data_IF_147910647124
#
_entry.id   IF_147910647124
#
_cell.length_a   1.000
_cell.length_b   1.000
_cell.length_c   1.000
_cell.angle_alpha   90.00
_cell.angle_beta   90.00
_cell.angle_gamma   90.00
#
_symmetry.space_group_name_H-M   'P 1'
#
loop_
_entity.id
_entity.type
_entity.pdbx_description
1 polymer ?
#
# COMPACT_ATOMS: atom_id res chain seq x y z
N UNK A 1 9.25 6.30 -26.68
CA UNK A 1 7.91 6.04 -26.59
C UNK A 1 8.86 6.42 -24.91
N UNK A 2 7.81 7.55 -24.20
CA UNK A 2 8.71 7.87 -22.48
C UNK A 2 7.35 6.80 -21.65
N UNK A 3 7.98 5.99 -21.35
CA UNK A 3 7.60 4.96 -20.20
C UNK A 3 6.89 5.68 -19.05
N UNK A 4 5.78 6.43 -18.79
CA UNK A 4 5.65 6.78 -17.32
C UNK A 4 5.34 6.32 -16.02
N UNK A 5 6.68 5.96 -15.69
CA UNK A 5 6.35 5.40 -14.27
C UNK A 5 6.00 6.02 -13.27
N UNK A 6 4.95 5.38 -13.25
CA UNK A 6 3.84 5.70 -11.89
C UNK A 6 3.92 4.75 -10.73
N UNK A 7 4.35 5.51 -9.62
CA UNK A 7 4.64 4.92 -8.16
C UNK A 7 3.60 5.63 -7.16
N UNK A 8 2.25 4.44 -6.73
CA UNK A 8 1.49 5.07 -5.45
C UNK A 8 2.58 4.40 -4.54
N UNK A 9 2.09 5.37 -3.15
CA UNK A 9 2.39 4.82 -2.09
C UNK A 9 1.59 5.22 -1.06
N UNK A 10 1.11 3.78 0.20
CA UNK A 10 -0.24 3.44 0.79
C UNK A 10 0.67 3.45 2.24
N UNK A 11 0.15 3.48 3.39
CA UNK A 11 0.59 3.19 4.72
C UNK A 11 -0.07 3.92 5.93
N UNK A 12 0.35 3.19 7.25
CA UNK A 12 -0.06 3.79 8.00
C UNK A 12 1.07 3.41 9.08
N UNK A 13 0.82 3.86 10.39
CA UNK A 13 1.11 2.99 11.65
C UNK A 13 1.00 2.61 12.24
N UNK A 14 1.37 1.23 13.14
CA UNK A 14 0.70 0.56 13.89
C UNK A 14 1.62 0.24 15.27
N UNK A 15 1.29 0.19 16.21
CA UNK A 15 2.05 -0.63 17.90
C UNK A 15 1.58 -1.79 17.37
N UNK A 16 2.92 -2.81 17.78
CA UNK A 16 2.99 -4.08 18.03
C UNK A 16 2.96 -4.33 19.23
N UNK A 17 1.75 -5.52 19.71
CA UNK A 17 1.49 -6.04 21.29
C UNK A 17 1.64 -7.17 20.92
N UNK A 18 3.19 -7.89 21.20
CA UNK A 18 2.75 -9.73 21.13
C UNK A 18 2.07 -10.17 22.36
N UNK A 19 1.39 -9.65 23.61
CA UNK A 19 0.56 -9.61 24.66
C UNK A 19 -1.10 -10.07 24.27
N UNK A 20 -0.94 -9.67 22.66
CA UNK A 20 -2.24 -9.71 22.32
C UNK A 20 -2.42 -10.89 21.25
N UNK A 21 -1.59 -11.24 21.09
CA UNK A 21 -1.31 -12.52 19.76
C UNK A 21 -2.40 -13.70 19.85
N UNK A 22 -3.13 -13.98 19.18
CA UNK A 22 -3.76 -15.09 19.29
C UNK A 22 -3.08 -16.36 18.23
N UNK A 23 -2.32 -17.28 18.84
CA UNK A 23 -1.21 -18.50 18.08
C UNK A 23 -2.41 -18.99 17.43
N UNK A 24 -4.02 -19.43 17.68
CA UNK A 24 -4.86 -20.11 17.40
C UNK A 24 -5.42 -19.72 15.30
N UNK A 25 -6.21 -18.56 15.87
CA UNK A 25 -6.77 -18.04 14.87
C UNK A 25 -5.72 -17.58 13.52
N UNK A 26 -4.37 -17.37 13.41
CA UNK A 26 -3.63 -17.31 12.40
C UNK A 26 -4.40 -15.54 11.73
N UNK A 27 -4.36 -14.69 12.99
CA UNK A 27 -4.48 -12.90 12.58
C UNK A 27 -3.31 -12.67 12.14
N UNK A 28 -3.63 -11.71 11.14
CA UNK A 28 -2.20 -11.08 10.20
C UNK A 28 -2.69 -9.96 10.93
N UNK A 29 -1.21 -9.53 11.62
CA UNK A 29 -0.65 -8.00 12.02
C UNK A 29 -1.72 -6.92 11.81
N UNK A 30 -1.49 -6.74 10.30
CA UNK A 30 -1.65 -5.66 9.66
C UNK A 30 -1.50 -6.01 7.96
N UNK A 31 -2.78 -5.05 7.24
CA UNK A 31 -2.89 -5.62 6.15
C UNK A 31 -3.13 -4.06 5.09
N UNK A 32 -2.64 -3.70 4.15
CA UNK A 32 -3.16 -2.83 2.80
C UNK A 32 -3.41 -3.80 1.94
N UNK A 33 -4.83 -3.83 1.75
CA UNK A 33 -5.44 -4.32 0.24
C UNK A 33 -5.93 -3.09 -0.64
N UNK A 34 -5.49 -3.71 -1.81
CA UNK A 34 -6.05 -2.22 -3.27
C UNK A 34 -6.36 -3.13 -4.33
N UNK A 35 -7.47 -2.88 -4.52
CA UNK A 35 -8.15 -3.23 -5.55
C UNK A 35 -8.59 -2.20 -6.58
N UNK A 36 -8.84 -2.53 -7.84
CA UNK A 36 -9.59 -1.35 -8.72
C UNK A 36 -11.26 -1.50 -8.85
N UNK A 37 -12.12 -0.30 -8.68
CA UNK A 37 -13.52 -0.48 -8.77
C UNK A 37 -14.11 -1.21 -9.69
N UNK A 38 -13.31 -1.68 -10.85
CA UNK A 38 -13.81 -1.86 -12.15
C UNK A 38 -13.76 -3.25 -12.01
N UNK A 39 -12.80 -4.27 -10.92
CA UNK A 39 -13.36 -5.72 -10.75
C UNK A 39 -12.12 -5.85 -9.53
N UNK A 40 -12.78 -6.32 -8.52
CA UNK A 40 -12.54 -6.43 -7.70
C UNK A 40 -11.33 -8.06 -7.42
N UNK A 41 -11.54 -8.41 -8.18
CA UNK A 41 -10.76 -9.92 -8.32
C UNK A 41 -9.74 -9.49 -8.77
N UNK A 42 -8.72 -8.45 -9.17
CA UNK A 42 -7.92 -7.59 -9.65
C UNK A 42 -7.26 -6.88 -8.33
N UNK A 43 -6.35 -7.59 -7.88
CA UNK A 43 -5.92 -6.42 -6.16
C UNK A 43 -4.70 -6.80 -5.72
N UNK A 44 -3.74 -6.05 -4.69
CA UNK A 44 -2.62 -6.00 -4.08
C UNK A 44 -2.83 -6.15 -3.16
N UNK A 45 -2.50 -7.11 -2.10
CA UNK A 45 -3.05 -7.41 -0.65
C UNK A 45 -1.56 -7.01 -0.29
N UNK A 46 -0.54 -6.17 0.41
CA UNK A 46 0.05 -6.52 1.33
C UNK A 46 -0.10 -6.54 2.94
N UNK A 47 0.81 -7.49 3.62
CA UNK A 47 0.31 -7.79 5.02
C UNK A 47 1.44 -8.26 6.08
N UNK A 48 1.09 -8.46 7.21
CA UNK A 48 2.29 -9.03 7.74
C UNK A 48 1.34 -10.23 8.14
N UNK A 49 1.96 -11.38 7.80
CA UNK A 49 1.31 -12.69 8.30
C UNK A 49 1.61 -12.89 9.81
N UNK A 50 0.71 -13.70 10.77
CA UNK A 50 0.62 -14.17 11.78
C UNK A 50 1.88 -14.74 12.29
N UNK A 51 3.05 -15.84 11.71
CA UNK A 51 4.30 -15.85 11.73
C UNK A 51 4.93 -15.06 11.28
N UNK A 52 4.76 -13.56 11.53
CA UNK A 52 5.88 -12.05 11.30
C UNK A 52 6.29 -12.61 10.11
N UNK A 53 5.51 -12.86 8.83
CA UNK A 53 6.86 -11.84 7.69
C UNK A 53 5.45 -10.81 6.71
N UNK A 54 6.79 -10.27 5.74
CA UNK A 54 5.70 -9.38 4.42
C UNK A 54 5.37 -10.84 3.74
N UNK A 55 4.20 -10.46 3.53
CA UNK A 55 3.62 -11.71 2.42
C UNK A 55 2.63 -10.26 0.98
N UNK A 56 2.53 -10.64 0.28
CA UNK A 56 2.27 -9.42 -1.21
C UNK A 56 1.85 -10.62 -1.82
N UNK A 57 0.12 -10.34 -1.93
CA UNK A 57 -0.59 -11.60 -2.90
C UNK A 57 -1.33 -10.89 -3.70
N UNK A 58 -1.19 -11.34 -5.27
CA UNK A 58 -2.50 -10.27 -6.05
C UNK A 58 -3.04 -11.55 -6.54
N UNK A 59 -4.09 -11.22 -7.87
CA UNK A 59 -4.96 -12.02 -8.18
C UNK A 59 -4.90 -13.68 -8.92
N UNK A 60 -2.91 -13.95 -8.87
CA UNK A 60 -2.58 -14.76 -9.54
C UNK A 60 -1.04 -15.26 -9.26
N UNK A 61 -0.64 -14.37 -8.32
CA UNK A 61 0.39 -14.64 -7.94
C UNK A 61 0.49 -13.90 -6.58
N UNK A 62 2.26 -14.59 -5.68
CA UNK A 62 2.18 -14.53 -4.10
C UNK A 62 3.62 -14.32 -3.76
N UNK A 63 4.29 -12.90 -3.97
CA UNK A 63 5.60 -13.20 -3.35
C UNK A 63 6.37 -15.02 -2.75
N UNK A 64 7.31 -14.69 -2.06
CA UNK A 64 7.96 -15.64 -1.57
C UNK A 64 8.14 -14.86 -0.56
N UNK A 65 7.09 -15.08 1.00
CA UNK A 65 7.63 -14.12 2.05
C UNK A 65 8.50 -13.78 3.16
N UNK A 66 8.90 -12.64 2.99
CA UNK A 66 10.04 -11.89 4.16
C UNK A 66 9.79 -12.43 5.29
N UNK A 67 10.64 -13.11 6.46
CA UNK A 67 10.81 -12.76 7.74
C UNK A 67 10.85 -11.35 8.35
N UNK A 68 9.78 -11.29 9.59
CA UNK A 68 10.61 -9.96 10.06
C UNK A 68 10.26 -10.12 11.92
N UNK A 69 11.33 -9.21 12.43
CA UNK A 69 11.28 -9.42 14.15
C UNK A 69 10.64 -8.08 14.25
N UNK A 70 8.94 -8.57 14.90
CA UNK A 70 8.35 -7.46 15.67
C UNK A 70 8.90 -7.46 16.96
N UNK A 71 9.10 -6.50 17.42
CA UNK A 71 9.51 -6.22 18.80
C UNK A 71 7.96 -5.33 19.74
N UNK A 72 7.78 -6.43 21.05
CA UNK A 72 6.94 -6.03 21.62
C UNK A 72 7.03 -4.42 22.21
N UNK A 73 6.03 -3.50 21.75
CA UNK A 73 5.59 -2.07 22.30
C UNK A 73 6.21 -1.42 21.75
N UNK A 74 7.05 -1.72 20.45
CA UNK A 74 7.73 -0.74 19.50
C UNK A 74 6.18 -0.57 18.36
N UNK A 75 6.56 1.03 17.44
CA UNK A 75 5.79 1.22 16.77
C UNK A 75 6.63 0.93 15.24
N UNK A 76 5.92 0.80 14.20
CA UNK A 76 6.06 0.07 13.30
C UNK A 76 5.73 1.05 12.04
N UNK A 77 6.42 1.36 11.06
CA UNK A 77 5.30 2.17 9.47
C UNK A 77 5.57 0.83 8.82
N UNK A 78 4.21 0.96 7.97
CA UNK A 78 4.12 -0.16 7.17
C UNK A 78 3.79 0.49 6.21
N UNK A 79 4.23 -0.01 4.97
CA UNK A 79 4.07 0.72 3.34
C UNK A 79 4.15 0.13 2.64
N UNK A 80 2.89 0.40 1.24
CA UNK A 80 2.72 -0.77 0.29
C UNK A 80 3.08 0.52 -1.21
N UNK A 81 4.14 0.24 -2.01
CA UNK A 81 3.94 1.04 -3.07
C UNK A 81 3.86 -0.06 -4.14
N UNK A 82 3.51 0.63 -5.03
CA UNK A 82 2.59 0.04 -6.65
C UNK A 82 3.29 0.35 -7.77
N UNK A 83 3.89 0.10 -8.30
CA UNK A 83 4.65 1.32 -9.71
C UNK A 83 4.05 0.02 -10.94
N UNK A 84 3.69 0.84 -12.23
CA UNK A 84 3.43 0.30 -13.83
C UNK A 84 4.00 0.80 -14.77
N UNK A 85 4.86 -0.50 -15.20
CA UNK A 85 5.21 -0.42 -16.09
C UNK A 85 5.13 -1.09 -17.62
N UNK A 86 5.21 -0.68 -18.55
CA UNK A 86 4.95 -1.13 -19.91
C UNK A 86 6.14 -1.17 -20.90
N UNK A 87 6.78 -2.13 -20.49
CA UNK A 87 7.96 -2.64 -20.86
C UNK A 87 7.94 -3.16 -22.74
N UNK A 88 6.72 -3.29 -23.25
CA UNK A 88 6.11 -4.01 -24.09
C UNK A 88 4.86 -4.04 -24.44
N UNK A 89 3.97 -3.48 -25.33
CA UNK A 89 2.56 -3.27 -25.70
C UNK A 89 1.93 -3.97 -25.51
N UNK A 90 1.87 -5.56 -25.05
CA UNK A 90 0.98 -6.52 -24.98
C UNK A 90 1.44 -7.16 -23.47
N UNK A 91 2.20 -6.28 -22.45
CA UNK A 91 2.80 -6.95 -21.35
C UNK A 91 2.54 -5.62 -20.36
N UNK A 92 1.30 -5.94 -19.40
CA UNK A 92 1.03 -4.84 -18.62
C UNK A 92 1.74 -5.75 -17.28
N UNK A 93 3.02 -4.42 -17.02
CA UNK A 93 3.20 -5.04 -15.49
C UNK A 93 3.16 -4.72 -14.36
N UNK A 94 3.26 -5.36 -12.86
CA UNK A 94 2.70 -4.49 -12.09
C UNK A 94 3.94 -4.58 -11.16
N UNK A 95 4.49 -3.94 -10.35
CA UNK A 95 5.43 -4.26 -9.64
C UNK A 95 4.64 -3.81 -7.83
N UNK A 96 4.55 -4.36 -7.13
CA UNK A 96 4.18 -4.29 -5.39
C UNK A 96 5.15 -4.19 -4.31
N UNK A 97 5.81 -3.57 -3.84
CA UNK A 97 6.71 -3.79 -3.20
C UNK A 97 6.08 -3.09 -1.40
N UNK A 98 6.46 -3.78 -0.57
CA UNK A 98 6.06 -3.70 0.73
C UNK A 98 7.24 -3.16 1.79
N UNK A 99 7.59 -2.45 2.52
CA UNK A 99 8.43 -1.90 3.59
C UNK A 99 8.04 -1.75 4.52
N UNK A 100 8.44 -2.45 5.91
CA UNK A 100 8.69 -1.82 7.41
C UNK A 100 9.73 -1.24 7.54
N UNK A 101 9.51 -0.09 8.13
CA UNK A 101 10.06 0.46 9.55
C UNK A 101 9.90 0.31 10.65
N UNK A 102 10.54 0.10 11.69
CA UNK A 102 10.86 0.47 12.80
C UNK A 102 11.14 2.13 13.59
N UNK A 103 10.37 2.07 14.54
CA UNK A 103 10.20 4.13 14.84
C UNK A 103 10.07 3.85 16.19
N UNK A 104 10.94 2.80 16.96
CA UNK A 104 10.99 2.32 17.93
C UNK A 104 9.88 2.59 19.08
N UNK A 105 9.89 2.59 20.44
CA UNK A 105 8.60 2.49 21.25
C UNK A 105 8.07 4.08 21.04
N UNK A 106 8.56 4.86 20.91
CA UNK A 106 7.79 6.36 20.71
C UNK A 106 7.02 6.41 19.73
N UNK A 107 7.25 5.79 18.83
CA UNK A 107 6.54 6.21 17.11
C UNK A 107 7.44 7.58 16.51
N UNK A 108 8.34 8.11 17.06
CA UNK A 108 9.26 9.81 17.01
C UNK A 108 10.24 9.07 16.50
N UNK A 109 10.99 8.12 16.45
CA UNK A 109 12.45 7.65 16.27
C UNK A 109 12.34 7.12 14.42
N UNK A 110 13.77 8.20 13.95
CA UNK A 110 13.85 8.18 12.78
C UNK A 110 13.67 6.96 11.98
N UNK A 111 13.10 6.65 10.77
CA UNK A 111 12.77 4.80 10.16
C UNK A 111 13.71 4.37 10.27
N UNK A 112 13.68 3.29 10.83
CA UNK A 112 15.14 1.94 10.55
C UNK A 112 14.36 0.63 9.78
N UNK A 113 14.77 0.42 8.43
CA UNK A 113 14.53 -0.58 7.75
C UNK A 113 14.21 -1.87 8.56
N UNK A 114 13.29 -2.71 8.74
CA UNK A 114 12.90 -3.78 9.61
C UNK A 114 12.62 -5.12 8.53
N UNK A 115 12.08 -4.83 7.43
CA UNK A 115 12.31 -5.92 6.15
C UNK A 115 11.35 -5.03 4.74
N UNK A 116 11.72 -5.92 3.84
CA UNK A 116 11.15 -5.56 2.74
C UNK A 116 10.64 -6.51 2.13
N UNK A 117 9.87 -6.49 1.21
CA UNK A 117 9.03 -7.56 0.08
C UNK A 117 8.57 -7.68 -1.20
N UNK A 118 9.06 -7.72 -1.97
CA UNK A 118 8.44 -7.64 -3.47
C UNK A 118 7.56 -8.44 -4.30
N UNK A 119 7.15 -7.87 -5.07
CA UNK A 119 6.47 -9.12 -6.63
C UNK A 119 6.48 -8.66 -7.74
N UNK A 120 6.56 -8.99 -8.83
CA UNK A 120 6.43 -8.56 -9.94
C UNK A 120 5.21 -9.20 -10.69
N UNK A 121 4.37 -8.95 -11.48
CA UNK A 121 3.30 -9.59 -12.07
C UNK A 121 2.14 -8.94 -12.94
N UNK A 122 2.05 -9.40 -14.05
CA UNK A 122 0.97 -8.66 -15.31
C UNK A 122 -0.61 -8.68 -14.96
N UNK A 123 -0.99 -7.75 -14.76
CA UNK A 123 -2.00 -7.54 -14.45
C UNK A 123 -2.95 -6.20 -15.61
N UNK A 124 -3.70 -6.44 -16.30
CA UNK A 124 -4.20 -5.54 -17.27
C UNK A 124 -4.71 -4.34 -16.80
N UNK A 125 -5.65 -4.90 -15.88
CA UNK A 125 -6.98 -4.18 -15.38
C UNK A 125 -6.41 -3.16 -14.32
N UNK A 126 -5.44 -4.22 -13.25
CA UNK A 126 -4.87 -3.12 -12.10
C UNK A 126 -4.09 -2.09 -13.25
N UNK A 127 -3.37 -2.07 -14.13
CA UNK A 127 -2.92 -1.52 -15.43
C UNK A 127 -3.59 -0.03 -15.17
N UNK A 128 -4.49 -0.56 -16.12
CA UNK A 128 -4.80 0.48 -16.75
C UNK A 128 -6.17 1.67 -15.67
N UNK A 129 -6.75 0.47 -14.96
CA UNK A 129 -8.04 1.35 -14.11
C UNK A 129 -7.49 2.69 -13.42
N UNK A 130 -8.44 3.60 -13.83
CA UNK A 130 -8.49 4.69 -13.13
C UNK A 130 -8.94 4.85 -11.74
N UNK A 131 -9.55 3.75 -10.97
CA UNK A 131 -9.73 4.37 -9.77
C UNK A 131 -9.93 2.88 -8.68
N UNK A 132 -8.24 3.25 -7.74
CA UNK A 132 -8.07 2.29 -6.72
C UNK A 132 -8.77 2.76 -5.51
N UNK A 133 -9.83 1.59 -4.83
CA UNK A 133 -10.27 1.33 -3.45
C UNK A 133 -8.62 0.50 -2.91
N UNK A 134 -8.07 1.83 -1.65
CA UNK A 134 -7.27 1.00 -0.86
C UNK A 134 -7.97 1.11 0.68
N UNK A 135 -7.49 -0.37 0.93
CA UNK A 135 -8.09 -0.54 2.44
C UNK A 135 -7.07 -0.94 3.43
N UNK A 136 -7.36 -0.17 4.52
CA UNK A 136 -6.21 -0.28 5.54
C UNK A 136 -7.03 -1.48 6.92
N UNK A 137 -6.28 -2.19 7.27
CA UNK A 137 -6.44 -3.17 8.42
C UNK A 137 -5.75 -3.26 9.28
N UNK A 138 -5.90 -3.65 10.27
CA UNK A 138 -5.28 -4.29 11.73
C UNK A 138 -6.05 -5.44 12.99
N UNK A 139 -5.58 -5.88 13.13
CA UNK A 139 -6.73 -6.71 14.43
C UNK A 139 -5.69 -6.64 15.46
N UNK A 140 -6.65 -6.67 16.52
CA UNK A 140 -5.81 -6.94 17.90
C UNK A 140 -5.20 -8.23 18.08
N UNK A 141 -5.86 -9.20 18.03
CA UNK A 141 -5.27 -10.72 17.73
C UNK A 141 -4.14 -11.20 16.83
N UNK A 142 -3.89 -10.18 16.11
CA UNK A 142 -2.81 -10.06 15.53
C UNK A 142 -1.73 -8.93 15.76
N UNK A 143 -2.01 -8.34 17.19
CA UNK A 143 -1.25 -7.40 18.17
C UNK A 143 -0.93 -6.18 17.46
N UNK A 144 -1.90 -5.90 16.53
CA UNK A 144 -1.96 -4.56 16.19
C UNK A 144 -2.84 -3.16 16.37
N UNK A 145 -2.47 -2.35 17.11
CA UNK A 145 -3.36 -1.18 17.46
C UNK A 145 -2.65 0.38 16.02
N UNK A 146 -3.96 0.76 15.26
CA UNK A 146 -4.06 1.37 13.83
C UNK A 146 -3.33 2.83 14.28
N UNK A 147 -2.56 3.31 14.20
CA UNK A 147 -2.13 5.02 13.92
C UNK A 147 -2.03 5.78 12.97
N UNK A 148 -1.84 6.85 12.40
CA UNK A 148 -1.46 8.36 11.11
C UNK A 148 -1.06 7.09 9.90
N UNK A 149 -2.50 6.77 9.48
CA UNK A 149 -2.92 6.68 7.96
C UNK A 149 -2.60 7.80 7.05
N UNK A 150 -1.76 6.76 6.02
CA UNK A 150 -1.20 7.82 4.69
C UNK A 150 -1.87 7.18 3.57
N UNK A 151 -1.65 8.21 2.55
CA UNK A 151 -2.06 7.57 0.98
C UNK A 151 -1.11 8.40 -0.14
N UNK A 152 -0.51 8.45 -0.60
CA UNK A 152 -0.29 9.38 -1.51
C UNK A 152 0.12 8.68 -3.25
N UNK A 153 -1.06 9.06 -4.28
CA UNK A 153 -0.76 8.37 -5.41
C UNK A 153 -1.62 9.23 -6.87
N UNK A 154 -1.04 8.83 -7.82
CA UNK A 154 -1.31 9.08 -8.91
C UNK A 154 -2.16 8.18 -9.62
N UNK A 155 -3.56 8.34 -10.01
CA UNK A 155 -4.40 7.03 -10.55
C UNK A 155 -4.19 6.48 -11.61
N UNK A 156 -3.49 6.60 -12.28
CA UNK A 156 -2.55 5.84 -13.18
C UNK A 156 -1.92 6.48 -14.43
N UNK A 157 -1.46 5.24 -15.34
CA UNK A 157 -0.25 6.25 -16.37
C UNK A 157 -0.99 6.92 -17.34
N UNK A 158 -2.55 6.77 -17.46
CA UNK A 158 -3.18 8.00 -18.42
C UNK A 158 -3.58 9.15 -17.14
N UNK A 159 -3.74 9.02 -16.21
CA UNK A 159 -4.01 10.27 -15.22
C UNK A 159 -3.37 11.66 -15.25
N UNK A 160 -3.58 12.49 -15.13
CA UNK A 160 -2.96 14.11 -16.13
C UNK A 160 -2.35 14.16 -14.85
N UNK A 161 -1.06 14.34 -15.10
CA UNK A 161 -0.03 15.06 -14.32
C UNK A 161 -1.19 16.22 -13.67
N UNK A 162 -1.38 16.69 -12.09
CA UNK A 162 -1.50 17.73 -12.11
C UNK A 162 -0.30 18.41 -12.05
N UNK A 163 0.05 19.41 -12.15
CA UNK A 163 0.98 20.08 -12.34
C UNK A 163 0.48 21.04 -11.36
N UNK A 164 0.04 20.56 -9.87
CA UNK A 164 -0.46 21.69 -9.15
C UNK A 164 0.59 21.86 -7.98
N UNK A 165 1.05 23.38 -7.95
CA UNK A 165 2.21 23.32 -7.05
C UNK A 165 2.23 22.57 -5.47
N UNK A 166 3.64 22.18 -5.40
CA UNK A 166 3.60 21.91 -3.64
C UNK A 166 3.63 22.95 -3.14
N UNK A 167 2.38 22.29 -1.74
CA UNK A 167 2.04 23.16 -0.84
C UNK A 167 2.76 22.69 0.24
N UNK A 168 4.14 23.52 1.06
CA UNK A 168 4.97 23.15 2.07
C UNK A 168 3.75 23.53 2.93
N UNK A 169 3.28 22.16 3.03
CA UNK A 169 2.53 21.96 4.69
C UNK A 169 3.74 22.39 5.73
N UNK A 170 3.32 23.46 6.98
CA UNK A 170 3.99 23.60 7.74
C UNK A 170 3.79 22.60 8.87
N UNK A 171 5.13 22.18 9.60
CA UNK A 171 4.74 21.02 10.30
C UNK A 171 3.55 21.55 11.98
N UNK A 172 2.47 20.70 11.63
CA UNK A 172 1.32 20.89 12.59
C UNK A 172 -0.16 20.99 12.53
N UNK A 173 -0.38 20.76 10.85
CA UNK A 173 -1.44 20.57 10.36
C UNK A 173 -2.10 19.25 9.53
N UNK A 174 -3.16 19.03 11.05
CA UNK A 174 -3.94 17.85 10.82
C UNK A 174 -5.15 17.93 9.37
N UNK A 175 -4.08 16.72 8.46
CA UNK A 175 -4.68 16.60 7.18
C UNK A 175 -6.73 15.76 7.35
N UNK A 176 -7.65 16.86 7.27
CA UNK A 176 -8.83 16.01 7.04
C UNK A 176 -9.37 15.90 5.83
N UNK A 177 -9.24 14.46 5.73
CA UNK A 177 -9.44 13.77 4.24
C UNK A 177 -10.70 13.55 4.71
N UNK A 178 -11.93 14.61 4.16
CA UNK A 178 -13.39 14.29 3.77
C UNK A 178 -13.53 13.76 2.26
N UNK A 179 -13.52 12.71 2.22
CA UNK A 179 -14.87 12.03 1.10
C UNK A 179 -13.97 12.20 -0.09
N UNK A 180 -13.64 10.93 -0.47
CA UNK A 180 -14.05 10.47 -2.04
C UNK A 180 -13.38 11.94 -3.00
N UNK A 181 -11.86 11.16 -3.33
CA UNK A 181 -11.71 12.02 -4.50
C UNK A 181 -12.18 11.46 -5.94
N UNK A 182 -13.25 12.02 -6.55
CA UNK A 182 -14.43 11.87 -7.48
C UNK A 182 -13.45 12.38 -8.59
N UNK A 183 -12.52 12.04 -9.36
CA UNK A 183 -11.94 12.46 -10.46
C UNK A 183 -12.96 12.42 -11.67
N UNK A 184 -13.74 12.94 -12.17
CA UNK A 184 -14.50 12.63 -13.08
C UNK A 184 -13.33 12.87 -14.92
N UNK A 185 -13.52 12.13 -15.38
CA UNK A 185 -12.84 12.40 -16.56
C UNK A 185 -14.04 12.71 -18.08
N UNK A 186 -14.63 13.38 -18.80
CA UNK A 186 -15.41 13.21 -19.57
C UNK A 186 -14.92 12.41 -21.10
N UNK A 187 -15.02 11.79 -20.82
CA UNK A 187 -14.90 11.47 -22.48
C UNK A 187 -15.76 11.92 -23.56
N UNK A 188 -14.88 13.15 -24.37
CA UNK A 188 -15.97 13.18 -25.88
C UNK A 188 -15.21 12.48 -26.31
N UNK A 189 -16.12 10.93 -27.10
CA UNK A 189 -16.60 10.52 -28.26
C UNK A 189 -16.44 11.22 -29.75
N UNK A 190 -15.37 12.14 -30.12
CA UNK A 190 -15.44 12.14 -31.52
C UNK A 190 -15.76 10.62 -32.52
N UNK A 191 -17.09 11.07 -33.31
CA UNK A 191 -16.92 10.00 -34.16
C UNK A 191 -16.43 10.01 -35.37
#
# INVERSE_FOLDING_TARGET
MNSSYIRTIHGFHFKYDSTQINPINYDRAVTIYLNPIADFNHYVIASITYDKKIQIVSYFAANNPFPVNLIHNHWYEFILSTSYDMPIPALYEVTAEAQLNDLGPTGLTPPIPAGNSDIVFTDSLLYVDTAVQVSFSGTAWGGANLDNFQFQGIKSADSCNATTGILLLNPGSKCLVANTIECTSTHQSYY
#
